data_IF_856653315635
#
_entry.id   IF_856653315635
#
_cell.length_a   1.000
_cell.length_b   1.000
_cell.length_c   1.000
_cell.angle_alpha   90.00
_cell.angle_beta   90.00
_cell.angle_gamma   90.00
#
_symmetry.space_group_name_H-M   'P 1'
#
loop_
_entity.id
_entity.type
_entity.pdbx_description
1 polymer ?
#
# COMPACT_ATOMS: atom_id res chain seq x y z
N UNK A 1 -17.48 22.26 17.70
CA UNK A 1 -17.57 20.38 17.47
C UNK A 1 -18.27 20.90 15.88
N UNK A 2 -18.22 19.76 15.12
CA UNK A 2 -18.68 19.96 13.75
C UNK A 2 -20.10 18.37 14.07
N UNK A 3 -21.04 18.39 14.36
CA UNK A 3 -21.90 16.68 14.08
C UNK A 3 -21.29 16.34 12.98
N UNK A 4 -20.32 15.22 13.46
CA UNK A 4 -20.26 13.84 12.09
C UNK A 4 -21.52 13.60 12.06
N UNK A 5 -22.66 13.85 11.12
CA UNK A 5 -23.57 13.45 11.03
C UNK A 5 -23.67 12.13 10.07
N UNK A 6 -23.18 10.96 10.51
CA UNK A 6 -22.96 10.01 9.80
C UNK A 6 -24.02 9.47 8.54
N UNK A 7 -24.34 10.13 7.71
CA UNK A 7 -25.35 10.98 6.88
C UNK A 7 -25.75 9.27 6.28
N UNK A 8 -26.85 8.62 6.49
CA UNK A 8 -27.67 7.36 6.06
C UNK A 8 -26.91 7.00 4.47
N UNK A 9 -25.91 6.55 4.46
CA UNK A 9 -25.27 6.52 3.20
C UNK A 9 -26.01 5.16 2.38
N UNK A 10 -26.17 4.99 1.33
CA UNK A 10 -27.15 4.22 0.30
C UNK A 10 -26.83 2.94 0.75
N UNK A 11 -26.04 2.30 1.41
CA UNK A 11 -24.97 0.94 1.93
C UNK A 11 -25.30 0.92 3.31
N UNK A 12 -26.97 1.84 3.87
CA UNK A 12 -27.39 1.77 4.88
C UNK A 12 -28.03 -0.04 5.11
N UNK A 13 -27.18 -0.99 5.89
CA UNK A 13 -27.85 -2.50 5.86
C UNK A 13 -28.46 -2.31 7.28
N UNK A 14 -29.56 -2.82 7.54
CA UNK A 14 -30.57 -2.85 8.81
C UNK A 14 -29.32 -4.03 9.91
N UNK A 15 -29.27 -4.08 10.89
CA UNK A 15 -28.99 -3.95 11.99
C UNK A 15 -29.09 -5.35 11.90
N UNK A 16 -28.20 -6.40 12.21
CA UNK A 16 -28.87 -8.01 11.62
C UNK A 16 -28.84 -8.65 10.58
N UNK A 17 -29.02 -8.32 9.37
CA UNK A 17 -28.96 -8.58 8.18
C UNK A 17 -27.74 -7.84 7.29
N UNK A 18 -26.25 -8.54 7.44
CA UNK A 18 -25.06 -7.97 6.52
C UNK A 18 -24.00 -9.48 6.45
N UNK A 19 -23.67 -9.45 5.82
CA UNK A 19 -22.19 -10.55 5.72
C UNK A 19 -21.01 -9.62 5.65
N UNK A 20 -20.21 -9.82 6.46
CA UNK A 20 -18.73 -8.58 6.99
C UNK A 20 -18.03 -9.32 5.34
N UNK A 21 -17.97 -10.41 5.05
CA UNK A 21 -17.09 -10.62 3.61
C UNK A 21 -17.82 -9.96 2.95
N UNK A 22 -18.80 -9.78 2.38
CA UNK A 22 -19.40 -9.31 1.15
C UNK A 22 -19.59 -7.67 1.05
N UNK A 23 -19.33 -7.03 2.19
CA UNK A 23 -19.52 -5.86 2.44
C UNK A 23 -19.15 -4.84 1.22
N UNK A 24 -20.29 -3.77 0.57
CA UNK A 24 -19.73 -2.71 -0.62
C UNK A 24 -18.53 -2.14 -0.14
N UNK A 25 -17.48 -2.01 -0.82
CA UNK A 25 -16.29 -1.12 -0.82
C UNK A 25 -16.38 -0.19 -1.09
N UNK A 26 -16.93 0.46 -1.79
CA UNK A 26 -17.71 2.04 -2.38
C UNK A 26 -18.14 3.03 -1.70
N UNK A 27 -18.58 2.13 -0.11
CA UNK A 27 -19.16 2.99 0.63
C UNK A 27 -18.13 4.61 1.15
N UNK A 28 -18.96 5.66 0.83
CA UNK A 28 -18.35 7.17 0.83
C UNK A 28 -17.77 7.29 2.44
N UNK A 29 -19.28 7.04 3.22
CA UNK A 29 -19.49 7.37 4.94
C UNK A 29 -18.10 6.70 5.45
N UNK A 30 -17.72 5.50 4.80
CA UNK A 30 -16.63 4.53 5.50
C UNK A 30 -15.43 5.26 5.02
N UNK A 31 -15.27 5.53 3.98
CA UNK A 31 -13.61 5.95 3.41
C UNK A 31 -14.00 7.69 3.98
N UNK A 32 -15.10 8.22 4.30
CA UNK A 32 -14.52 9.18 5.21
C UNK A 32 -14.52 9.21 6.10
N UNK A 33 -14.75 8.38 6.98
CA UNK A 33 -14.26 8.20 8.60
C UNK A 33 -13.01 8.19 8.39
N UNK A 34 -12.32 7.22 7.49
CA UNK A 34 -10.84 6.68 7.46
C UNK A 34 -10.09 8.36 7.23
N UNK A 35 -10.38 8.75 6.08
CA UNK A 35 -9.71 10.08 5.39
C UNK A 35 -9.57 10.79 6.35
N UNK A 36 -11.14 11.00 7.47
CA UNK A 36 -11.05 11.97 8.06
C UNK A 36 -9.58 11.93 9.43
N UNK A 37 -9.50 10.76 9.16
CA UNK A 37 -8.83 9.76 10.66
C UNK A 37 -9.18 9.58 11.90
N UNK A 38 -10.51 9.72 11.76
CA UNK A 38 -11.10 8.76 12.70
C UNK A 38 -11.62 7.22 13.12
N UNK A 39 -10.20 7.33 12.55
CA UNK A 39 -9.67 5.74 13.14
C UNK A 39 -9.36 5.04 14.46
N UNK A 40 -9.76 5.92 15.90
CA UNK A 40 -10.35 5.16 16.67
C UNK A 40 -10.46 3.58 17.15
N UNK A 41 -9.74 2.89 17.67
CA UNK A 41 -10.50 0.80 17.39
C UNK A 41 -10.51 0.83 15.75
N UNK A 42 -10.36 0.96 14.81
CA UNK A 42 -10.18 0.61 13.82
C UNK A 42 -9.01 0.00 13.55
N UNK A 43 -8.56 -1.19 12.83
CA UNK A 43 -7.49 -1.78 12.77
C UNK A 43 -6.18 -1.48 11.48
N UNK A 44 -5.08 -1.40 12.53
CA UNK A 44 -3.90 -0.86 11.66
C UNK A 44 -3.31 0.45 11.55
N UNK A 45 -5.09 1.50 11.86
CA UNK A 45 -4.59 2.57 11.59
C UNK A 45 -5.63 3.92 12.87
N UNK A 46 -5.36 2.96 13.64
CA UNK A 46 -5.88 3.73 15.01
C UNK A 46 -4.89 3.96 15.86
N UNK A 47 -3.22 4.28 15.69
CA UNK A 47 -2.73 4.85 16.85
C UNK A 47 -2.60 6.60 16.10
N UNK A 48 -2.14 7.73 16.62
CA UNK A 48 -2.10 8.60 16.37
C UNK A 48 -1.54 9.00 15.42
N UNK A 49 -0.20 8.71 14.95
CA UNK A 49 0.61 8.19 13.50
C UNK A 49 0.03 8.10 12.37
N UNK A 50 -1.23 6.82 12.67
CA UNK A 50 -2.12 5.89 11.23
C UNK A 50 -3.38 7.06 11.10
N UNK A 51 -3.74 7.94 12.32
CA UNK A 51 -4.96 9.10 12.00
C UNK A 51 -4.32 10.27 11.34
N UNK A 52 -3.24 10.33 11.65
CA UNK A 52 -2.49 12.00 10.99
C UNK A 52 -1.91 11.05 9.42
N UNK A 53 -2.03 10.51 8.96
CA UNK A 53 -1.43 9.81 7.73
C UNK A 53 -2.72 9.31 6.95
N UNK A 54 -3.39 8.78 7.64
CA UNK A 54 -5.06 8.98 6.71
C UNK A 54 -5.45 9.94 6.15
N UNK A 55 -5.32 11.46 7.32
CA UNK A 55 -5.79 12.41 7.07
C UNK A 55 -4.64 12.87 5.92
N UNK A 56 -3.47 12.60 5.83
CA UNK A 56 -2.54 13.58 4.64
C UNK A 56 -3.14 12.15 3.11
N UNK A 57 -2.92 11.05 3.39
CA UNK A 57 -3.23 10.52 2.20
C UNK A 57 -4.67 10.37 1.53
N UNK A 58 -5.69 10.59 2.75
CA UNK A 58 -6.65 10.55 2.34
C UNK A 58 -7.39 8.72 1.37
N UNK A 59 -7.74 7.96 2.00
CA UNK A 59 -7.52 6.73 1.17
C UNK A 59 -9.19 7.06 0.84
N UNK A 60 -9.35 6.16 -0.83
CA UNK A 60 -11.14 6.31 -1.20
C UNK A 60 -10.76 4.25 -1.60
N UNK A 61 -9.57 3.89 -1.55
CA UNK A 61 -10.28 2.46 -1.78
C UNK A 61 -9.60 1.81 -1.50
N UNK A 62 -9.22 0.15 -1.33
CA UNK A 62 -8.38 -0.36 -0.41
C UNK A 62 -7.37 -0.59 -0.67
N UNK A 63 -6.46 -0.26 -2.33
CA UNK A 63 -5.51 -0.62 -2.55
C UNK A 63 -4.28 0.79 -2.16
N UNK A 64 -5.07 2.20 -1.77
CA UNK A 64 -4.86 3.25 -1.37
C UNK A 64 -4.49 2.73 0.39
N UNK A 65 -5.52 2.36 0.72
CA UNK A 65 -5.48 1.60 2.40
C UNK A 65 -4.42 0.63 2.14
N UNK A 66 -4.07 -0.27 1.58
CA UNK A 66 -2.69 -1.00 1.11
C UNK A 66 -1.85 -0.12 1.36
N UNK A 67 -1.70 0.63 0.40
CA UNK A 67 -0.71 1.47 0.66
C UNK A 67 -0.25 2.30 2.04
N UNK A 68 -0.95 2.82 2.51
CA UNK A 68 -1.37 3.47 3.71
C UNK A 68 -0.76 2.77 4.48
N UNK A 69 -1.15 1.72 5.20
CA UNK A 69 -0.14 0.59 6.09
C UNK A 69 1.17 0.38 5.22
N UNK A 70 1.21 -0.02 4.18
CA UNK A 70 2.70 -0.38 3.75
C UNK A 70 3.41 0.53 4.47
N UNK A 71 3.43 2.88 3.63
CA UNK A 71 3.94 3.42 3.91
C UNK A 71 4.04 3.60 5.41
N UNK A 72 3.54 3.77 6.41
CA UNK A 72 3.68 3.90 7.52
C UNK A 72 4.54 2.75 8.24
N UNK A 73 6.03 2.72 7.87
CA UNK A 73 7.18 1.71 8.65
C UNK A 73 8.07 2.74 8.50
N UNK A 74 8.82 2.42 9.30
CA UNK A 74 10.56 3.85 9.35
C UNK A 74 11.20 3.69 8.12
N UNK A 75 11.25 2.91 7.61
CA UNK A 75 12.03 2.60 6.19
C UNK A 75 11.51 3.41 5.23
N UNK A 76 10.18 3.78 4.57
CA UNK A 76 9.28 4.39 3.60
C UNK A 76 9.48 5.89 3.94
N UNK A 77 9.21 5.98 5.88
CA UNK A 77 9.13 7.16 6.17
C UNK A 77 10.80 8.45 6.09
N UNK A 78 11.44 7.36 6.61
CA UNK A 78 12.78 7.55 6.22
C UNK A 78 13.53 8.59 4.95
N UNK A 79 12.47 7.54 4.02
CA UNK A 79 13.45 7.57 2.56
C UNK A 79 12.67 8.59 2.30
N UNK A 80 11.43 9.46 2.50
CA UNK A 80 10.68 10.11 2.08
C UNK A 80 9.31 9.54 0.76
N UNK A 81 9.20 8.37 0.89
CA UNK A 81 8.46 7.87 -0.10
C UNK A 81 7.28 7.91 0.57
N UNK A 82 6.83 8.01 1.74
CA UNK A 82 5.30 7.80 2.20
C UNK A 82 5.18 9.50 2.06
N UNK A 83 6.07 10.45 2.02
CA UNK A 83 6.03 12.26 1.76
C UNK A 83 5.61 12.24 0.01
N UNK A 84 6.27 11.83 -0.74
CA UNK A 84 6.31 11.80 -2.06
C UNK A 84 4.87 11.43 -2.74
N UNK A 85 4.38 9.75 -2.53
CA UNK A 85 3.30 9.31 -2.49
C UNK A 85 1.89 10.28 -1.82
N UNK A 86 1.79 11.21 -1.19
CA UNK A 86 1.05 12.41 -0.32
C UNK A 86 0.99 13.15 -1.30
N UNK A 87 2.22 13.65 -1.53
CA UNK A 87 2.68 14.75 -2.28
C UNK A 87 1.93 15.06 -3.93
N UNK A 88 2.10 14.06 -4.35
CA UNK A 88 1.29 13.61 -5.94
C UNK A 88 0.13 13.22 -6.08
N UNK A 89 -0.44 12.58 -5.12
CA UNK A 89 -1.71 12.50 -4.97
C UNK A 89 -2.60 13.37 -4.38
N UNK A 90 -2.19 14.60 -3.97
CA UNK A 90 -2.27 15.64 -3.60
C UNK A 90 -2.66 16.40 -4.37
N UNK A 91 -1.74 16.59 -5.50
CA UNK A 91 -1.56 17.74 -6.83
C UNK A 91 -0.59 18.51 -6.11
N UNK A 92 0.46 18.04 -5.27
CA UNK A 92 1.41 18.89 -5.15
C UNK A 92 2.65 19.00 -5.95
N UNK A 93 3.12 17.93 -6.19
CA UNK A 93 3.80 17.83 -6.93
C UNK A 93 2.90 16.59 -8.39
N UNK A 94 4.14 16.71 -9.33
CA UNK A 94 3.73 15.94 -10.56
C UNK A 94 4.43 14.48 -10.98
N UNK A 95 3.22 13.82 -11.36
CA UNK A 95 3.80 12.46 -11.16
C UNK A 95 4.98 12.32 -12.44
N UNK A 96 6.48 11.63 -12.26
CA UNK A 96 7.05 11.49 -12.69
C UNK A 96 7.75 10.36 -13.06
N UNK A 97 7.56 9.87 -14.32
CA UNK A 97 8.20 8.47 -14.16
C UNK A 97 9.71 8.42 -15.06
N UNK A 98 10.40 7.62 -14.40
CA UNK A 98 11.93 7.54 -15.25
C UNK A 98 11.84 6.73 -16.39
N UNK A 99 10.65 5.77 -16.39
CA UNK A 99 10.20 5.40 -18.03
C UNK A 99 9.02 5.30 -18.27
N UNK A 100 8.38 5.10 -19.58
CA UNK A 100 6.97 4.89 -19.44
C UNK A 100 6.74 3.61 -19.70
N UNK A 101 7.72 2.46 -19.42
CA UNK A 101 7.77 1.15 -19.12
C UNK A 101 6.88 1.07 -17.36
N UNK A 102 7.57 1.64 -16.78
CA UNK A 102 7.08 1.53 -15.23
C UNK A 102 5.58 2.37 -14.96
N UNK A 103 4.83 2.62 -15.96
CA UNK A 103 3.55 3.44 -15.28
C UNK A 103 2.81 2.04 -15.58
N UNK A 104 2.66 0.82 -16.12
CA UNK A 104 1.81 -0.21 -15.86
C UNK A 104 1.99 -0.89 -14.61
N UNK A 105 3.22 -0.59 -13.35
CA UNK A 105 3.65 -1.37 -12.63
C UNK A 105 3.31 -0.04 -11.15
N UNK A 106 3.46 0.44 -11.34
CA UNK A 106 3.91 2.05 -10.83
C UNK A 106 2.44 3.26 -10.21
N UNK A 107 1.91 2.98 -11.23
CA UNK A 107 0.39 3.95 -11.70
C UNK A 107 -0.23 3.93 -10.08
N UNK A 108 -0.64 2.77 -10.36
CA UNK A 108 -1.58 2.29 -8.71
C UNK A 108 -1.13 2.67 -7.40
N UNK A 109 0.52 3.33 -7.10
CA UNK A 109 0.82 3.97 -5.74
C UNK A 109 1.48 5.03 -6.11
N UNK A 110 1.29 5.63 -7.17
CA UNK A 110 1.59 7.17 -7.45
C UNK A 110 3.37 7.31 -7.80
N UNK A 111 4.03 6.19 -8.64
CA UNK A 111 5.43 5.94 -9.07
C UNK A 111 6.69 5.61 -7.66
N UNK A 112 5.25 5.04 -6.60
CA UNK A 112 6.22 4.40 -5.73
C UNK A 112 6.34 2.86 -5.56
N UNK A 113 7.82 2.79 -5.21
CA UNK A 113 8.06 1.18 -5.43
C UNK A 113 7.64 0.39 -4.13
N UNK A 114 6.45 0.51 -3.78
CA UNK A 114 5.95 -0.22 -2.66
C UNK A 114 6.28 -1.79 -1.95
N UNK A 115 6.05 -2.23 -3.29
CA UNK A 115 5.48 -3.98 -2.78
C UNK A 115 6.32 -4.59 -3.33
N UNK A 116 6.87 -5.98 -2.98
CA UNK A 116 8.15 -6.78 -3.62
C UNK A 116 7.06 -7.36 -4.87
N UNK A 117 5.83 -7.37 -5.12
CA UNK A 117 5.54 -8.28 -6.57
C UNK A 117 5.81 -6.86 -7.03
N UNK A 118 6.54 -5.74 -6.98
CA UNK A 118 6.12 -4.87 -8.12
C UNK A 118 7.74 -4.76 -8.87
N UNK A 119 8.43 -4.63 -7.88
CA UNK A 119 9.93 -4.94 -8.16
C UNK A 119 10.02 -6.39 -9.26
N UNK A 120 9.38 -7.60 -8.62
CA UNK A 120 9.83 -8.56 -9.58
C UNK A 120 8.95 -8.22 -10.85
N UNK A 121 7.93 -7.88 -10.64
CA UNK A 121 7.39 -7.05 -12.15
C UNK A 121 7.56 -6.60 -13.12
N UNK A 122 8.58 -5.53 -12.38
CA UNK A 122 9.91 -4.67 -13.41
C UNK A 122 10.69 -5.59 -14.01
N UNK A 123 11.63 -6.20 -12.89
CA UNK A 123 12.10 -7.39 -13.46
C UNK A 123 12.25 -8.08 -14.83
N UNK A 124 10.68 -8.44 -14.76
CA UNK A 124 10.05 -9.14 -15.82
C UNK A 124 10.01 -8.33 -16.63
N UNK A 125 9.67 -7.46 -16.76
CA UNK A 125 8.75 -6.54 -17.87
C UNK A 125 10.28 -5.53 -18.31
N UNK A 126 10.69 -4.91 -18.04
CA UNK A 126 11.94 -4.80 -18.52
C UNK A 126 13.25 -5.33 -18.98
N UNK A 127 13.95 -6.68 -18.04
CA UNK A 127 14.64 -7.30 -18.10
C UNK A 127 14.29 -9.02 -18.39
N UNK A 128 13.48 -8.79 -18.44
CA UNK A 128 12.73 -10.49 -19.09
C UNK A 128 13.54 -11.70 -18.23
N UNK A 129 13.64 -11.62 -17.20
CA UNK A 129 14.04 -12.33 -15.74
C UNK A 129 13.17 -14.08 -16.73
N UNK A 130 13.68 -14.57 -16.27
CA UNK A 130 13.24 -15.65 -16.52
C UNK A 130 12.20 -16.21 -14.91
N UNK A 131 11.11 -17.56 -14.79
CA UNK A 131 11.10 -17.50 -13.50
C UNK A 131 12.08 -17.69 -12.35
N UNK A 132 13.35 -18.84 -12.77
CA UNK A 132 14.48 -18.78 -12.21
C UNK A 132 14.91 -17.83 -11.87
N UNK A 133 15.20 -16.86 -12.30
CA UNK A 133 15.53 -15.35 -12.00
C UNK A 133 15.06 -14.59 -10.75
N UNK A 134 13.32 -14.41 -11.35
CA UNK A 134 12.11 -13.92 -11.29
C UNK A 134 12.67 -14.40 -8.89
N UNK A 135 12.58 -15.89 -9.15
CA UNK A 135 12.49 -16.55 -7.79
C UNK A 135 13.58 -16.25 -6.70
N UNK A 136 14.95 -16.21 -7.57
CA UNK A 136 16.15 -15.69 -7.37
C UNK A 136 16.18 -14.30 -6.54
N UNK A 137 15.58 -13.65 -7.69
CA UNK A 137 15.37 -11.87 -6.72
C UNK A 137 14.06 -11.78 -5.79
N UNK A 138 13.36 -12.69 -5.59
CA UNK A 138 12.24 -12.58 -4.44
C UNK A 138 12.83 -13.14 -3.08
N UNK A 139 14.04 -14.29 -3.34
CA UNK A 139 14.89 -14.73 -2.04
C UNK A 139 15.82 -13.70 -1.67
N UNK A 140 16.39 -12.86 -2.98
CA UNK A 140 17.72 -11.71 -2.42
C UNK A 140 16.51 -10.78 -1.46
N UNK A 141 15.55 -10.19 -2.18
CA UNK A 141 15.01 -9.02 -1.11
C UNK A 141 14.77 -9.88 -0.24
N UNK A 142 14.10 -10.88 0.11
CA UNK A 142 13.23 -11.27 1.13
C UNK A 142 14.41 -11.64 2.36
N UNK A 143 15.44 -11.95 1.93
CA UNK A 143 16.51 -12.87 2.92
C UNK A 143 17.76 -11.82 2.90
N UNK A 144 17.57 -10.43 2.39
CA UNK A 144 18.81 -9.64 1.91
C UNK A 144 20.27 -10.14 1.73
N UNK A 145 20.01 -10.88 0.76
CA UNK A 145 20.97 -11.53 0.13
C UNK A 145 22.37 -10.69 -0.78
N UNK A 146 23.38 -10.21 -0.23
CA UNK A 146 23.88 -8.71 -1.24
C UNK A 146 24.65 -9.54 -2.54
N UNK A 147 25.27 -10.28 -2.19
CA UNK A 147 25.75 -11.24 -3.09
C UNK A 147 25.08 -11.87 -4.48
N UNK A 148 23.75 -12.69 -4.47
CA UNK A 148 22.59 -13.00 -5.03
C UNK A 148 22.63 -11.58 -5.87
N UNK A 149 21.82 -10.50 -4.86
CA UNK A 149 21.52 -9.27 -5.52
C UNK A 149 22.93 -8.47 -6.93
N UNK A 150 23.69 -8.65 -6.59
CA UNK A 150 24.95 -8.16 -7.66
C UNK A 150 24.82 -8.93 -8.45
N UNK A 151 25.24 -10.32 -8.79
CA UNK A 151 24.74 -11.10 -9.55
C UNK A 151 23.30 -10.98 -10.40
N UNK A 152 22.24 -10.40 -10.05
CA UNK A 152 20.64 -10.18 -10.28
C UNK A 152 20.86 -8.81 -11.21
N UNK A 153 22.12 -7.70 -10.55
CA UNK A 153 22.25 -6.50 -11.33
C UNK A 153 22.57 -6.79 -12.36
N UNK A 154 23.45 -7.48 -12.88
CA UNK A 154 24.55 -8.21 -14.34
C UNK A 154 22.98 -8.62 -14.77
N UNK A 155 22.62 -9.07 -14.58
CA UNK A 155 21.58 -9.97 -15.21
C UNK A 155 20.14 -9.17 -15.71
N UNK A 156 20.13 -8.45 -14.92
CA UNK A 156 18.86 -7.21 -14.95
C UNK A 156 19.44 -6.18 -15.94
N UNK A 157 20.91 -5.62 -16.19
CA UNK A 157 21.15 -4.86 -16.91
C UNK A 157 21.44 -5.64 -18.76
N UNK A 158 22.02 -6.82 -18.35
CA UNK A 158 22.58 -7.12 -19.84
C UNK A 158 20.52 -8.04 -20.51
N UNK A 159 19.57 -8.12 -19.28
CA UNK A 159 18.46 -8.49 -19.74
C UNK A 159 17.42 -7.53 -20.45
N UNK A 160 17.92 -6.42 -19.85
CA UNK A 160 17.18 -4.89 -20.63
C UNK A 160 17.99 -4.15 -21.67
N UNK A 161 19.10 -4.47 -21.91
CA UNK A 161 19.97 -3.87 -22.84
C UNK A 161 19.76 -4.95 -24.38
N UNK A 162 19.98 -6.43 -23.67
CA UNK A 162 18.85 -7.21 -24.84
C UNK A 162 17.35 -7.06 -25.39
N UNK A 163 16.62 -6.67 -24.33
CA UNK A 163 15.00 -5.87 -25.36
C UNK A 163 15.18 -4.62 -25.73
N UNK A 164 15.73 -3.94 -25.17
CA UNK A 164 16.41 -2.43 -25.90
C UNK A 164 14.59 -1.70 -25.07
N UNK A 165 14.48 -2.11 -24.22
CA UNK A 165 13.28 -0.89 -23.56
C UNK A 165 13.70 0.22 -22.93
N UNK A 166 14.67 0.33 -22.28
CA UNK A 166 15.71 0.87 -21.85
C UNK A 166 17.39 1.29 -21.78
N UNK A 167 17.60 2.49 -21.88
CA UNK A 167 18.99 2.45 -21.67
C UNK A 167 19.93 1.85 -20.50
N UNK A 168 21.28 1.42 -20.76
CA UNK A 168 21.64 1.18 -19.30
C UNK A 168 21.77 2.14 -18.25
N UNK A 169 21.53 3.72 -18.15
CA UNK A 169 21.67 4.28 -17.29
C UNK A 169 20.22 4.83 -16.49
N UNK A 170 19.31 4.21 -17.09
CA UNK A 170 18.15 3.92 -16.78
C UNK A 170 17.97 2.56 -16.38
N UNK A 171 18.45 1.30 -16.87
CA UNK A 171 18.27 -0.06 -16.28
C UNK A 171 19.18 0.00 -15.11
N UNK A 172 20.32 0.92 -14.62
CA UNK A 172 20.77 1.23 -13.90
C UNK A 172 19.95 1.80 -12.22
N UNK A 173 19.79 2.40 -12.47
CA UNK A 173 18.81 3.60 -12.01
C UNK A 173 17.78 2.78 -11.55
N UNK A 174 17.03 1.96 -12.41
CA UNK A 174 15.38 1.32 -12.03
C UNK A 174 16.26 0.38 -10.82
N UNK A 175 17.29 -0.86 -11.13
CA UNK A 175 17.55 -1.84 -10.65
C UNK A 175 18.50 -1.47 -8.84
N UNK A 176 18.78 0.18 -9.05
CA UNK A 176 19.13 1.19 -7.90
C UNK A 176 17.74 0.96 -6.50
N UNK A 177 16.68 1.06 -7.28
CA UNK A 177 15.19 0.75 -6.95
C UNK A 177 14.96 -0.29 -6.13
N UNK A 178 15.15 -1.69 -7.21
CA UNK A 178 14.86 -2.59 -6.46
C UNK A 178 16.00 -3.19 -5.25
N UNK A 179 17.10 -2.42 -5.59
CA UNK A 179 17.76 -3.12 -4.64
C UNK A 179 17.35 -2.30 -2.66
N UNK A 180 17.30 -0.92 -2.94
CA UNK A 180 16.65 0.04 -2.20
C UNK A 180 15.13 -0.93 -1.35
N UNK A 181 14.51 -0.96 -2.40
CA UNK A 181 12.93 -1.87 -1.87
C UNK A 181 13.37 -3.26 -1.21
N UNK A 182 14.56 -3.81 -1.10
CA UNK A 182 14.72 -4.57 0.15
C UNK A 182 14.79 -4.29 1.19
N UNK A 183 14.87 -3.01 1.89
CA UNK A 183 14.63 -2.16 3.24
C UNK A 183 13.79 -1.93 3.60
N UNK A 184 12.52 -1.68 2.60
CA UNK A 184 11.18 -1.19 3.05
C UNK A 184 10.14 -1.90 2.65
N UNK A 185 10.50 -3.17 1.28
CA UNK A 185 9.27 -3.67 0.71
C UNK A 185 8.60 -3.97 1.57
N UNK A 186 7.10 -4.58 1.28
CA UNK A 186 6.11 -5.07 1.77
C UNK A 186 5.32 -6.10 0.74
N UNK A 187 4.81 -7.13 1.46
CA UNK A 187 3.83 -8.10 0.73
C UNK A 187 2.42 -7.32 0.24
N UNK A 188 2.24 -7.20 -1.21
CA UNK A 188 1.45 -6.69 -1.61
C UNK A 188 0.20 -7.55 -1.37
N UNK A 189 -0.23 -8.94 -1.36
CA UNK A 189 -1.83 -9.67 -1.24
C UNK A 189 -1.83 -9.39 1.03
N UNK A 190 -0.43 -9.71 1.68
CA UNK A 190 -0.71 -9.39 2.53
C UNK A 190 -1.05 -7.92 3.37
N UNK A 191 -0.53 -7.18 2.50
CA UNK A 191 -0.97 -5.79 2.74
C UNK A 191 -2.60 -5.31 2.52
N UNK A 192 -2.96 -6.29 1.16
CA UNK A 192 -4.69 -5.85 1.06
C UNK A 192 -5.25 -6.74 1.96
N UNK A 193 -5.05 -7.67 2.50
CA UNK A 193 -5.89 -8.84 3.39
C UNK A 193 -5.79 -7.39 4.76
N UNK A 194 -4.79 -7.10 5.52
CA UNK A 194 -4.52 -6.26 6.34
C UNK A 194 -5.49 -4.66 6.18
N UNK A 195 -5.53 -4.24 5.04
CA UNK A 195 -6.32 -3.12 4.41
C UNK A 195 -7.88 -3.53 4.52
N UNK A 196 -8.42 -4.75 4.25
CA UNK A 196 -9.89 -5.50 3.90
C UNK A 196 -10.47 -5.26 5.41
N UNK A 197 -9.41 -5.87 6.40
CA UNK A 197 -9.85 -6.13 7.95
C UNK A 197 -9.80 -4.32 8.18
N UNK A 198 -9.35 -3.80 7.97
CA UNK A 198 -9.42 -2.03 8.51
C UNK A 198 -10.35 -1.67 8.12
N UNK A 199 -10.68 -2.13 6.46
CA UNK A 199 -12.02 -1.62 6.06
C UNK A 199 -13.20 -1.94 6.54
N UNK A 200 -13.03 -3.50 6.86
CA UNK A 200 -14.42 -3.84 7.49
C UNK A 200 -14.40 -3.25 9.22
N UNK A 201 -13.73 -3.40 9.78
CA UNK A 201 -13.30 -2.67 11.17
C UNK A 201 -14.33 -1.09 10.78
N UNK A 202 -13.33 -0.23 9.92
CA UNK A 202 -14.19 1.14 10.00
C UNK A 202 -15.95 1.12 9.18
N UNK A 203 -16.28 0.22 8.68
CA UNK A 203 -17.37 -0.22 8.03
C UNK A 203 -18.55 -0.21 9.26
N UNK A 204 -17.84 -0.99 9.95
CA UNK A 204 -18.53 -1.59 11.45
C UNK A 204 -19.30 -0.46 12.43
N UNK A 205 -17.75 0.78 12.28
CA UNK A 205 -17.29 1.48 12.95
C UNK A 205 -18.76 2.80 12.90
N UNK A 206 -18.96 2.88 10.92
CA UNK A 206 -19.71 4.10 10.69
C UNK A 206 -21.06 3.27 10.83
N UNK A 207 -21.33 1.96 10.40
CA UNK A 207 -23.07 2.11 10.15
C UNK A 207 -23.61 1.12 11.31
N UNK A 208 -23.27 0.52 12.52
CA UNK A 208 -22.87 -0.59 13.62
C UNK A 208 -21.95 0.72 15.00
N UNK A 209 -22.49 1.82 15.36
CA UNK A 209 -21.49 2.61 16.46
C UNK A 209 -21.70 2.06 17.37
N UNK A 210 -22.71 1.72 17.96
CA UNK A 210 -22.88 1.42 19.22
C UNK A 210 -22.49 -0.23 19.73
N UNK A 211 -22.50 -0.97 18.33
CA UNK A 211 -22.36 -2.62 19.06
C UNK A 211 -20.50 -2.43 18.33
N UNK A 212 -20.28 -2.05 17.33
CA UNK A 212 -19.00 -1.41 17.51
C UNK A 212 -17.76 -1.18 18.60
N UNK A 213 -18.69 -0.38 19.29
CA UNK A 213 -17.84 0.10 20.51
C UNK A 213 -18.29 -0.61 22.04
N UNK A 214 -19.42 -0.92 21.89
CA UNK A 214 -19.86 -1.86 23.04
C UNK A 214 -18.55 -3.17 22.58
N UNK A 215 -18.17 -4.00 21.30
CA UNK A 215 -17.25 -5.13 21.38
C UNK A 215 -15.84 -4.12 22.10
N UNK A 216 -15.52 -3.37 21.07
CA UNK A 216 -14.20 -2.81 21.26
C UNK A 216 -13.95 -2.44 22.94
N UNK A 217 -14.96 -1.76 23.55
CA UNK A 217 -14.43 -1.80 25.29
C UNK A 217 -14.43 -3.11 25.67
N UNK A 218 -15.60 -3.56 25.59
CA UNK A 218 -15.52 -5.23 26.05
C UNK A 218 -14.24 -6.38 25.71
N UNK A 219 -13.48 -5.91 24.84
CA UNK A 219 -12.41 -6.63 24.46
C UNK A 219 -10.96 -5.90 24.52
N UNK A 220 -11.04 -4.73 24.77
CA UNK A 220 -9.83 -4.00 25.46
C UNK A 220 -8.98 -4.48 25.76
N UNK A 221 -9.25 -4.86 27.19
CA UNK A 221 -8.24 -5.44 28.22
C UNK A 221 -7.90 -7.10 27.40
N UNK A 222 -7.83 -7.02 26.62
CA UNK A 222 -6.86 -8.26 25.41
C UNK A 222 -5.85 -7.40 24.53
N UNK A 223 -5.67 -6.56 24.92
CA UNK A 223 -4.56 -5.37 24.26
C UNK A 223 -3.60 -5.36 25.47
N UNK A 224 -2.71 -6.42 25.76
CA UNK A 224 -1.84 -5.94 26.81
C UNK A 224 -0.57 -6.51 26.04
#
# INVERSE_FOLDING_TARGET
MTEIQFTKCKCCVVPGKFDIENIPLDCEATWKLISGGYTIGVFQVEKKLGQDWARKVKPNNIEEQASLVSLLRPGPLESLMSQHYVDVKSGKKELEYLHESLIPILDTTYGCLVYQEQALRIAVDIAGFSPENADNLRKAIAKKLPKLMAELKEKFIAGANKRGLVDSETAEEIFSWIEKCQRYSFNKAHAVSYAMVGYQTAWMKCHFPHEFFTSWLTYSHYKS
#
